data_IF_467529507798
#
_entry.id   IF_467529507798
#
_cell.length_a   1.000
_cell.length_b   1.000
_cell.length_c   1.000
_cell.angle_alpha   90.00
_cell.angle_beta   90.00
_cell.angle_gamma   90.00
#
_symmetry.space_group_name_H-M   'P 1'
#
loop_
_entity.id
_entity.type
_entity.pdbx_description
1 polymer ?
#
# COMPACT_ATOMS: atom_id res chain seq x y z
N UNK A 1 9.26 -19.24 18.10
CA UNK A 1 10.07 -18.33 17.13
C UNK A 1 10.98 -19.10 16.02
N UNK A 2 10.75 -18.32 14.78
CA UNK A 2 11.21 -19.10 13.32
C UNK A 2 12.22 -17.97 13.11
N UNK A 3 13.55 -18.19 13.03
CA UNK A 3 14.10 -16.72 12.44
C UNK A 3 14.36 -17.32 10.54
N UNK A 4 14.84 -15.58 9.99
CA UNK A 4 15.16 -16.21 8.43
C UNK A 4 15.76 -15.53 7.57
N UNK A 5 16.23 -14.49 8.39
CA UNK A 5 17.34 -13.55 7.98
C UNK A 5 17.85 -12.27 8.62
N UNK A 6 18.65 -11.76 8.83
CA UNK A 6 18.65 -10.44 9.01
C UNK A 6 18.54 -9.44 7.52
N UNK A 7 17.18 -8.24 8.27
CA UNK A 7 16.28 -8.02 7.13
C UNK A 7 16.49 -6.63 7.43
N UNK A 8 16.36 -5.65 6.21
CA UNK A 8 15.76 -4.43 5.49
C UNK A 8 14.48 -4.24 4.79
N UNK A 9 13.60 -3.33 5.23
CA UNK A 9 12.38 -3.45 4.31
C UNK A 9 11.50 -4.47 4.33
N UNK A 10 10.79 -4.74 5.22
CA UNK A 10 10.50 -5.55 5.34
C UNK A 10 8.92 -5.62 5.47
N UNK A 11 7.99 -6.01 4.09
CA UNK A 11 6.58 -6.08 4.40
C UNK A 11 6.15 -7.72 4.03
N UNK A 12 4.20 -7.57 4.61
CA UNK A 12 3.76 -8.97 4.69
C UNK A 12 2.70 -9.17 4.32
N UNK A 13 2.25 -9.92 3.14
CA UNK A 13 1.03 -10.31 2.38
C UNK A 13 0.34 -11.81 3.12
N UNK A 14 -1.09 -11.83 2.66
CA UNK A 14 -1.42 -12.99 3.43
C UNK A 14 -1.99 -13.14 1.57
N UNK A 15 -1.52 -14.45 1.01
CA UNK A 15 -2.27 -15.37 -0.46
C UNK A 15 -3.19 -16.16 0.22
N UNK A 16 -4.64 -15.83 0.25
CA UNK A 16 -5.75 -16.29 0.47
C UNK A 16 -6.23 -17.50 -0.36
N UNK A 17 -5.12 -17.35 -1.70
CA UNK A 17 -5.68 -18.77 -2.63
C UNK A 17 -5.02 -19.57 -2.36
N UNK A 18 -4.10 -19.66 -1.75
CA UNK A 18 -2.94 -20.64 -1.17
C UNK A 18 -2.51 -20.77 -0.06
N UNK A 19 -3.71 -20.14 0.81
CA UNK A 19 -3.79 -20.14 2.38
C UNK A 19 -2.22 -19.94 2.96
N UNK A 20 -1.47 -18.65 2.23
CA UNK A 20 0.23 -18.68 2.84
C UNK A 20 0.08 -17.31 3.31
N UNK A 21 1.51 -17.01 3.92
CA UNK A 21 1.77 -15.67 4.01
C UNK A 21 3.03 -15.51 2.77
N UNK A 22 3.18 -14.13 2.95
CA UNK A 22 4.13 -14.06 2.08
C UNK A 22 5.24 -13.22 2.41
N UNK A 23 6.44 -12.97 2.93
CA UNK A 23 7.39 -12.02 3.46
C UNK A 23 8.32 -11.61 2.23
N UNK A 24 8.18 -10.16 1.73
CA UNK A 24 9.46 -9.81 0.91
C UNK A 24 10.19 -8.98 1.69
N UNK A 25 11.38 -8.94 1.41
CA UNK A 25 12.72 -8.18 2.23
C UNK A 25 13.81 -7.63 1.17
N UNK A 26 14.71 -6.55 2.24
CA UNK A 26 15.80 -6.73 1.61
C UNK A 26 17.09 -7.45 2.58
N UNK A 27 17.95 -8.29 1.94
CA UNK A 27 18.06 -9.49 2.70
C UNK A 27 19.69 -8.98 2.60
N UNK A 28 20.09 -8.63 3.99
CA UNK A 28 21.42 -7.32 4.72
C UNK A 28 22.40 -8.34 4.48
N UNK A 29 22.35 -9.65 4.26
CA UNK A 29 23.44 -10.37 4.48
C UNK A 29 23.80 -10.83 2.87
N UNK A 30 23.39 -10.63 2.18
CA UNK A 30 23.62 -10.64 0.57
C UNK A 30 23.10 -9.04 0.03
N UNK A 31 23.66 -8.22 0.17
CA UNK A 31 23.55 -6.41 -0.27
C UNK A 31 22.45 -5.98 -0.08
N UNK A 32 21.52 -6.28 0.59
CA UNK A 32 20.60 -5.94 0.51
C UNK A 32 19.44 -6.07 -1.00
N UNK A 33 20.13 -7.54 -1.03
CA UNK A 33 18.86 -7.84 -2.52
C UNK A 33 17.71 -8.21 -2.28
N UNK A 34 16.28 -7.90 -2.79
CA UNK A 34 15.11 -8.72 -2.64
C UNK A 34 15.10 -9.96 -2.70
N UNK A 35 14.56 -10.07 -1.59
CA UNK A 35 14.23 -11.60 -1.53
C UNK A 35 12.61 -11.99 -1.12
N UNK A 36 12.28 -13.25 -1.16
CA UNK A 36 10.62 -13.50 -0.51
C UNK A 36 10.75 -14.74 -0.34
N UNK A 37 9.62 -15.04 1.14
CA UNK A 37 9.67 -16.65 1.93
C UNK A 37 8.11 -16.55 1.11
N UNK A 38 8.07 -18.25 1.75
CA UNK A 38 6.24 -18.38 1.91
C UNK A 38 6.62 -19.26 3.36
N UNK A 39 5.65 -18.37 4.31
CA UNK A 39 4.91 -18.90 5.46
C UNK A 39 3.89 -19.73 5.83
N UNK A 40 3.59 -20.87 6.16
CA UNK A 40 2.77 -21.58 6.57
C UNK A 40 2.58 -21.81 8.08
N UNK A 41 0.64 -20.95 8.41
CA UNK A 41 0.31 -21.17 9.57
C UNK A 41 -0.23 -22.53 9.73
N UNK A 42 0.31 -22.87 10.84
CA UNK A 42 -0.39 -24.37 11.68
C UNK A 42 -0.88 -24.73 13.09
N UNK A 43 -2.20 -23.86 13.23
CA UNK A 43 -2.50 -23.59 15.10
C UNK A 43 -2.03 -22.14 15.41
N UNK A 44 -0.88 -22.86 16.34
CA UNK A 44 0.00 -21.75 17.04
C UNK A 44 1.69 -21.28 16.27
N UNK A 45 1.76 -22.34 15.38
CA UNK A 45 3.00 -22.65 14.78
C UNK A 45 3.29 -21.82 13.37
N UNK A 46 4.47 -21.34 12.98
CA UNK A 46 4.43 -21.27 11.73
C UNK A 46 6.27 -21.94 11.30
N UNK A 47 5.72 -22.25 9.90
CA UNK A 47 6.74 -23.00 9.12
C UNK A 47 7.25 -21.66 7.53
N UNK A 48 8.64 -21.88 7.27
CA UNK A 48 8.98 -21.17 6.34
C UNK A 48 9.48 -22.56 5.06
N UNK A 49 9.12 -22.21 4.13
CA UNK A 49 10.03 -22.50 2.73
C UNK A 49 10.88 -22.06 2.72
N UNK A 50 11.54 -22.49 1.81
CA UNK A 50 13.20 -21.73 1.26
C UNK A 50 13.05 -19.93 0.53
N UNK A 51 13.79 -19.02 1.03
CA UNK A 51 13.61 -17.85 0.34
C UNK A 51 13.79 -18.29 -0.77
N UNK A 52 13.64 -17.15 -1.80
CA UNK A 52 14.14 -16.96 -3.06
C UNK A 52 14.44 -15.29 -3.37
N UNK A 53 14.79 -14.98 -4.35
CA UNK A 53 15.18 -13.99 -4.66
C UNK A 53 14.76 -13.25 -5.93
N UNK A 54 14.35 -12.42 -5.74
CA UNK A 54 13.87 -11.18 -7.26
C UNK A 54 14.26 -10.57 -7.44
N UNK A 55 15.26 -9.76 -6.73
CA UNK A 55 15.57 -8.71 -7.23
C UNK A 55 17.55 -8.69 -6.59
N UNK A 56 18.54 -8.66 -8.00
CA UNK A 56 19.89 -9.11 -7.74
C UNK A 56 20.40 -7.79 -7.17
N UNK A 57 19.82 -6.49 -7.06
CA UNK A 57 20.20 -5.15 -6.71
C UNK A 57 19.73 -5.05 -5.18
N UNK A 58 20.08 -3.73 -4.92
CA UNK A 58 19.70 -3.17 -3.01
C UNK A 58 18.33 -2.44 -3.34
N UNK A 59 17.43 -3.15 -2.62
CA UNK A 59 15.83 -3.13 -2.78
C UNK A 59 15.53 -2.70 -1.47
N UNK A 60 14.64 -1.53 -1.61
CA UNK A 60 14.04 -0.80 -0.27
C UNK A 60 13.14 -0.76 -0.62
N UNK A 61 12.01 0.04 0.39
CA UNK A 61 10.49 0.65 0.55
C UNK A 61 9.44 -0.96 -0.31
N UNK A 62 9.99 -2.13 0.67
CA UNK A 62 9.01 -3.03 0.07
C UNK A 62 7.54 -3.60 0.10
N UNK A 63 6.81 -3.54 -0.91
CA UNK A 63 4.93 -3.87 -0.10
C UNK A 63 4.31 -4.67 -1.09
N UNK A 64 3.69 -5.63 -0.75
CA UNK A 64 2.96 -6.83 -0.96
C UNK A 64 1.63 -6.47 -1.50
N UNK A 65 0.80 -6.87 -2.03
CA UNK A 65 -0.75 -6.88 -2.56
C UNK A 65 -0.93 -8.64 -3.27
N UNK A 66 -1.97 -9.21 -2.98
CA UNK A 66 -2.32 -10.24 -3.23
C UNK A 66 -3.39 -10.02 -4.33
N UNK A 67 -3.91 -10.59 -5.29
CA UNK A 67 -4.34 -10.52 -6.39
C UNK A 67 -5.46 -11.67 -5.98
N UNK A 68 -6.38 -11.90 -5.88
CA UNK A 68 -7.36 -12.98 -5.42
C UNK A 68 -8.29 -13.14 -6.85
N UNK A 69 -8.17 -12.94 -8.08
CA UNK A 69 -8.89 -12.90 -9.65
C UNK A 69 -7.65 -14.04 -10.29
N UNK A 70 -6.27 -14.03 -10.15
CA UNK A 70 -5.06 -14.47 -10.98
C UNK A 70 -4.83 -15.44 -10.24
N UNK A 71 -4.91 -15.31 -8.53
CA UNK A 71 -3.97 -16.35 -7.91
C UNK A 71 -2.67 -15.88 -7.32
N UNK A 72 -2.09 -14.80 -7.77
CA UNK A 72 -0.84 -13.72 -8.16
C UNK A 72 -1.06 -13.20 -7.00
N UNK A 73 0.97 -13.01 -6.15
CA UNK A 73 0.77 -11.32 -5.49
C UNK A 73 1.72 -11.15 -6.64
N UNK A 74 1.93 -9.36 -5.80
CA UNK A 74 2.08 -8.60 -6.65
C UNK A 74 3.35 -8.03 -5.67
N UNK A 75 4.43 -7.56 -6.02
CA UNK A 75 5.99 -7.38 -5.14
C UNK A 75 6.21 -6.19 -5.64
N UNK A 76 5.98 -4.84 -5.01
CA UNK A 76 6.13 -3.46 -5.37
C UNK A 76 7.87 -3.36 -4.54
N UNK A 77 8.43 -2.56 -5.17
CA UNK A 77 10.05 -1.93 -4.39
C UNK A 77 10.59 -0.92 -5.23
N UNK A 78 11.31 -0.34 -4.17
CA UNK A 78 12.89 0.82 -4.91
C UNK A 78 13.64 0.07 -5.51
N UNK A 79 13.97 -0.06 -6.45
CA UNK A 79 15.26 -0.70 -7.47
C UNK A 79 16.47 0.32 -7.63
N UNK A 80 17.58 0.21 -6.37
CA UNK A 80 18.23 0.97 -6.19
C UNK A 80 19.66 0.43 -7.06
N UNK A 81 19.44 -0.38 -7.61
CA UNK A 81 20.58 -0.94 -8.67
C UNK A 81 20.16 -0.30 -10.44
N UNK A 82 18.34 0.13 -10.43
CA UNK A 82 18.40 0.97 -11.31
C UNK A 82 17.68 2.19 -11.09
N UNK A 83 18.75 3.23 -10.95
CA UNK A 83 18.79 4.57 -10.00
C UNK A 83 17.09 4.78 -9.71
N UNK A 84 17.28 3.96 -8.39
CA UNK A 84 15.74 4.00 -7.62
C UNK A 84 14.62 4.05 -8.42
N UNK A 85 14.35 3.15 -9.45
CA UNK A 85 12.93 3.17 -10.19
C UNK A 85 11.94 2.49 -9.26
N UNK A 86 10.85 2.82 -9.53
CA UNK A 86 9.58 2.17 -8.75
C UNK A 86 9.41 0.79 -9.83
N UNK A 87 10.02 -0.29 -9.20
CA UNK A 87 9.51 -1.42 -9.68
C UNK A 87 8.32 -2.53 -8.92
N UNK A 88 7.95 -3.47 -10.15
CA UNK A 88 7.01 -4.39 -9.24
C UNK A 88 7.03 -5.88 -10.08
N UNK A 89 7.17 -6.90 -9.01
CA UNK A 89 7.30 -8.22 -9.74
C UNK A 89 6.16 -9.09 -9.23
N UNK A 90 5.51 -9.94 -10.33
CA UNK A 90 4.64 -10.85 -10.33
C UNK A 90 5.36 -11.97 -9.75
N UNK A 91 5.05 -12.36 -8.42
CA UNK A 91 5.04 -13.86 -7.63
C UNK A 91 4.00 -14.97 -7.93
N UNK A 92 4.89 -16.40 -8.15
CA UNK A 92 3.44 -17.21 -8.17
C UNK A 92 3.83 -18.13 -6.92
N UNK A 93 2.81 -18.74 -5.98
CA UNK A 93 2.75 -19.58 -5.38
C UNK A 93 2.96 -21.21 -5.51
N UNK A 94 4.00 -22.42 -4.82
CA UNK A 94 3.07 -23.39 -4.97
C UNK A 94 4.05 -24.11 -3.65
N UNK A 95 3.17 -24.63 -3.12
CA UNK A 95 3.14 -25.16 -2.22
C UNK A 95 4.12 -24.17 -0.70
N UNK A 96 5.52 -24.52 -0.36
CA UNK A 96 6.31 -23.55 0.13
C UNK A 96 7.04 -22.96 -1.03
N UNK A 97 7.23 -22.96 -1.58
CA UNK A 97 8.10 -22.57 -3.12
C UNK A 97 7.60 -20.86 -3.34
N UNK A 98 8.25 -20.03 -4.09
CA UNK A 98 7.95 -18.95 -4.45
C UNK A 98 8.35 -18.56 -5.78
N UNK A 99 7.97 -18.13 -7.06
CA UNK A 99 8.72 -17.92 -7.96
C UNK A 99 8.32 -16.61 -9.10
N UNK A 100 9.30 -16.03 -9.58
CA UNK A 100 9.10 -14.22 -9.82
C UNK A 100 8.52 -14.19 -11.34
N UNK A 101 8.18 -13.48 -12.11
CA UNK A 101 8.17 -12.90 -13.39
C UNK A 101 8.93 -12.20 -13.66
N UNK A 102 8.65 -11.21 -14.96
CA UNK A 102 10.28 -10.57 -14.97
C UNK A 102 9.56 -9.11 -14.81
N UNK A 103 10.70 -8.23 -13.83
CA UNK A 103 10.48 -7.05 -13.18
C UNK A 103 10.17 -6.16 -14.07
N UNK A 104 8.92 -5.02 -13.70
CA UNK A 104 8.52 -4.63 -14.49
C UNK A 104 8.56 -3.00 -13.76
N UNK A 105 8.85 -2.13 -14.13
CA UNK A 105 9.33 -0.72 -13.88
C UNK A 105 8.04 0.35 -14.19
N UNK A 106 7.50 0.84 -13.11
CA UNK A 106 5.87 1.70 -13.00
C UNK A 106 6.47 3.29 -13.19
N UNK A 107 8.08 3.19 -12.46
CA UNK A 107 8.33 4.71 -12.38
C UNK A 107 9.30 4.71 -12.44
N UNK A 108 9.64 5.57 -13.58
CA UNK A 108 11.27 5.81 -14.18
C UNK A 108 11.96 7.25 -13.72
N UNK A 109 11.49 7.70 -12.08
CA UNK A 109 12.46 8.02 -11.65
C UNK A 109 12.46 7.67 -9.99
N UNK A 110 13.21 8.57 -9.18
CA UNK A 110 13.36 8.16 -8.12
C UNK A 110 11.37 7.29 -7.13
N UNK A 111 11.62 6.45 -6.83
CA UNK A 111 10.49 6.05 -6.08
C UNK A 111 10.50 5.47 -4.85
N UNK A 112 9.67 5.69 -3.58
CA UNK A 112 10.33 5.58 -2.51
C UNK A 112 8.37 5.78 -1.97
N UNK A 113 8.90 4.83 -0.54
CA UNK A 113 7.34 4.95 0.54
C UNK A 113 6.30 4.48 -0.66
N UNK A 114 6.60 3.11 -1.51
CA UNK A 114 5.56 2.74 -2.27
C UNK A 114 4.42 1.83 -1.16
N UNK A 115 3.31 1.70 -1.72
CA UNK A 115 2.08 0.81 -1.24
C UNK A 115 1.48 0.13 -1.94
N UNK A 116 1.29 -0.51 -1.52
CA UNK A 116 0.07 -1.26 -2.90
C UNK A 116 -1.01 -1.92 -2.60
N UNK A 117 -2.37 -2.00 -3.01
CA UNK A 117 -3.42 -2.98 -2.63
C UNK A 117 -4.10 -3.46 -4.26
N UNK A 118 -5.08 -4.52 -3.78
CA UNK A 118 -5.68 -4.91 -4.69
C UNK A 118 -7.10 -4.71 -4.72
N UNK A 119 -7.53 -3.46 -5.79
CA UNK A 119 -8.84 -3.70 -6.31
C UNK A 119 -9.83 -4.51 -6.59
N UNK A 120 -10.48 -5.49 -5.63
CA UNK A 120 -11.48 -6.51 -5.73
C UNK A 120 -12.54 -6.31 -6.87
N UNK A 121 -12.56 -5.31 -6.71
CA UNK A 121 -14.20 -4.43 -8.02
C UNK A 121 -13.77 -4.72 -9.13
N UNK A 122 -12.56 -3.66 -9.53
CA UNK A 122 -11.84 -3.60 -11.00
C UNK A 122 -11.11 -4.61 -10.87
N UNK A 123 -10.84 -5.75 -10.46
CA UNK A 123 -9.37 -6.44 -10.54
C UNK A 123 -8.26 -6.21 -10.66
N UNK A 124 -7.82 -5.17 -10.57
CA UNK A 124 -6.39 -4.23 -10.28
C UNK A 124 -5.38 -4.14 -9.39
N UNK A 125 -4.15 -4.30 -9.41
CA UNK A 125 -3.41 -3.29 -8.19
C UNK A 125 -3.46 -1.82 -8.25
N UNK A 126 -3.17 -1.61 -7.54
CA UNK A 126 -3.18 0.19 -7.19
C UNK A 126 -1.80 0.52 -6.57
N UNK A 127 -0.86 0.96 -6.94
CA UNK A 127 0.37 1.49 -6.43
C UNK A 127 0.10 2.87 -6.14
N UNK A 128 0.78 3.26 -4.95
CA UNK A 128 0.70 4.83 -4.42
C UNK A 128 2.10 4.75 -3.84
N UNK A 129 2.85 5.97 -4.23
CA UNK A 129 4.44 6.06 -4.07
C UNK A 129 4.69 7.63 -4.00
N UNK A 130 5.86 7.91 -3.47
CA UNK A 130 6.54 9.71 -3.90
C UNK A 130 6.88 9.47 -4.79
N UNK A 131 6.85 10.16 -5.92
CA UNK A 131 7.39 10.47 -6.64
C UNK A 131 8.80 11.89 -6.95
N UNK A 132 9.62 10.85 -6.94
CA UNK A 132 10.77 11.61 -7.17
C UNK A 132 11.22 12.75 -8.11
N UNK A 133 10.65 12.02 -9.66
CA UNK A 133 11.00 12.75 -10.74
C UNK A 133 9.85 13.74 -10.78
N UNK A 134 8.79 14.06 -10.06
CA UNK A 134 7.89 14.91 -10.66
C UNK A 134 7.75 15.51 -9.10
N UNK A 135 8.97 16.65 -8.34
CA UNK A 135 8.72 17.07 -7.44
C UNK A 135 8.43 16.58 -5.59
N UNK A 136 8.58 15.00 -5.98
CA UNK A 136 8.18 14.17 -4.92
C UNK A 136 6.68 14.75 -3.93
N UNK A 137 6.18 14.20 -5.65
CA UNK A 137 4.39 14.20 -5.37
C UNK A 137 3.95 13.31 -4.84
N UNK A 138 2.83 13.01 -4.35
CA UNK A 138 1.53 12.12 -3.93
C UNK A 138 1.39 11.73 -5.55
N UNK A 139 2.08 10.24 -5.73
CA UNK A 139 1.59 9.97 -7.49
C UNK A 139 0.76 8.37 -7.36
N UNK A 140 -0.47 8.02 -7.80
CA UNK A 140 -0.96 6.54 -7.70
C UNK A 140 -0.94 6.15 -9.41
N UNK A 141 -0.44 5.13 -9.35
CA UNK A 141 -0.94 4.00 -10.93
C UNK A 141 -1.59 3.08 -10.80
N UNK A 142 -2.33 2.53 -11.74
CA UNK A 142 -3.29 1.46 -12.00
C UNK A 142 -2.58 -0.11 -12.11
N UNK A 143 -2.34 -1.07 -11.89
CA UNK A 143 -1.56 -2.24 -12.76
C UNK A 143 -2.63 -3.12 -12.76
N UNK A 144 -2.46 -4.09 -14.07
CA UNK A 144 -3.27 -5.17 -14.46
C UNK A 144 -2.27 -6.41 -14.64
N UNK A 145 -2.23 -7.35 -13.74
CA UNK A 145 -1.69 -8.77 -13.60
C UNK A 145 -2.35 -9.82 -15.08
N UNK A 146 -1.34 -10.30 -15.46
CA UNK A 146 -1.75 -11.26 -16.44
C UNK A 146 -0.66 -12.18 -16.56
N UNK A 147 -1.13 -13.25 -15.91
CA UNK A 147 -0.12 -14.46 -16.18
C UNK A 147 0.89 -14.00 -15.19
N UNK A 148 2.20 -14.20 -15.34
CA UNK A 148 3.38 -14.13 -14.20
C UNK A 148 3.92 -12.30 -14.41
N UNK A 149 3.23 -11.70 -15.83
CA UNK A 149 3.69 -9.88 -15.90
C UNK A 149 2.44 -8.99 -14.99
N UNK A 150 3.02 -8.43 -15.16
CA UNK A 150 2.05 -6.57 -14.77
C UNK A 150 2.35 -5.59 -15.77
N UNK A 151 1.49 -5.12 -16.05
CA UNK A 151 1.05 -3.83 -17.07
C UNK A 151 0.34 -2.47 -16.30
N UNK A 152 1.26 -1.56 -16.73
CA UNK A 152 0.50 -0.26 -16.00
C UNK A 152 -0.17 0.41 -16.96
N UNK A 153 -1.05 1.47 -16.32
CA UNK A 153 -2.15 2.47 -16.94
C UNK A 153 -0.45 4.12 -17.09
N UNK A 154 -1.72 4.93 -16.85
CA UNK A 154 -0.69 6.27 -16.60
C UNK A 154 -1.02 6.85 -15.33
N UNK A 155 -0.13 7.06 -15.10
CA UNK A 155 0.42 7.66 -13.09
C UNK A 155 -0.95 8.60 -12.78
N UNK A 156 -0.86 8.89 -11.68
CA UNK A 156 -1.87 10.09 -12.00
C UNK A 156 -1.15 10.93 -10.25
N UNK A 157 -1.23 12.15 -10.34
CA UNK A 157 -0.66 12.55 -9.13
C UNK A 157 -2.21 13.04 -7.98
N UNK A 158 -1.97 12.71 -6.73
CA UNK A 158 -3.31 12.63 -5.62
C UNK A 158 -2.65 13.81 -4.87
N UNK A 159 -1.40 14.07 -4.48
CA UNK A 159 -0.93 15.29 -4.02
C UNK A 159 -0.15 16.32 -4.68
N UNK A 160 0.07 17.67 -5.21
CA UNK A 160 0.96 17.91 -5.63
C UNK A 160 1.53 18.90 -4.81
N UNK A 161 2.10 18.05 -3.36
CA UNK A 161 3.17 18.32 -2.73
C UNK A 161 4.00 17.56 -2.38
N UNK A 162 5.18 17.32 -1.70
CA UNK A 162 5.97 16.53 -0.79
C UNK A 162 4.99 15.67 -0.08
N UNK A 163 5.16 14.47 0.08
CA UNK A 163 4.09 13.31 0.36
C UNK A 163 5.09 12.51 0.84
N UNK A 164 5.97 12.02 1.95
CA UNK A 164 6.80 11.75 2.95
C UNK A 164 6.74 10.55 2.96
N UNK A 165 5.68 10.06 3.66
CA UNK A 165 4.78 9.07 4.27
C UNK A 165 3.35 9.10 3.71
N UNK A 166 3.03 7.66 3.51
CA UNK A 166 1.71 7.31 2.36
C UNK A 166 1.14 5.75 3.23
N UNK A 167 -0.12 5.29 3.07
CA UNK A 167 -0.35 4.00 3.42
C UNK A 167 -1.75 4.13 2.18
N UNK A 168 -2.19 2.87 1.63
CA UNK A 168 -3.21 2.60 0.53
C UNK A 168 -3.85 1.84 1.26
N UNK A 169 -5.09 1.66 1.30
CA UNK A 169 -6.03 0.51 1.34
C UNK A 169 -7.53 0.61 -0.02
N UNK A 170 -8.13 -0.55 0.05
CA UNK A 170 -9.28 -0.47 -0.12
C UNK A 170 -10.35 -1.08 0.19
N UNK A 171 -11.40 0.32 0.22
CA UNK A 171 -12.59 -0.16 0.64
C UNK A 171 -13.67 -0.93 -0.14
N UNK A 172 -13.72 -1.96 0.53
CA UNK A 172 -14.72 -2.87 -0.34
C UNK A 172 -16.29 -2.59 -0.33
N UNK A 173 -17.07 -1.95 0.36
CA UNK A 173 -18.66 -1.73 0.71
C UNK A 173 -18.84 -0.74 -0.25
N UNK A 174 -18.05 0.40 -0.50
CA UNK A 174 -17.83 1.16 -1.19
C UNK A 174 -16.96 1.08 -2.61
N UNK A 175 -16.09 0.22 -2.44
CA UNK A 175 -15.46 -0.01 -4.13
C UNK A 175 -14.40 1.68 -4.29
N UNK A 176 -13.99 1.59 -3.03
CA UNK A 176 -12.77 2.96 -3.30
C UNK A 176 -11.58 2.88 -2.71
N UNK A 177 -10.43 3.33 -3.45
CA UNK A 177 -9.14 3.36 -2.60
C UNK A 177 -9.44 4.55 -2.01
N UNK A 178 -8.48 4.18 -0.71
CA UNK A 178 -8.01 5.32 0.02
C UNK A 178 -6.59 5.27 0.38
N UNK A 179 -5.77 6.28 0.25
CA UNK A 179 -4.39 6.68 0.25
C UNK A 179 -4.86 7.90 1.49
N UNK A 180 -3.86 7.46 2.59
CA UNK A 180 -3.68 8.36 4.02
C UNK A 180 -2.24 8.47 3.87
N UNK A 181 -2.12 10.00 3.90
CA UNK A 181 -1.00 10.40 3.72
C UNK A 181 -0.26 11.78 4.64
N UNK A 182 0.70 12.12 4.22
CA UNK A 182 1.20 13.40 5.43
C UNK A 182 1.64 14.49 3.96
N UNK A 183 0.73 14.99 4.08
CA UNK A 183 0.98 16.67 3.15
C UNK A 183 1.83 17.76 3.65
N UNK A 184 2.76 17.43 3.26
CA UNK A 184 4.12 18.63 3.18
C UNK A 184 3.39 20.08 2.93
N UNK A 185 2.41 20.18 2.17
CA UNK A 185 2.30 21.64 1.30
C UNK A 185 1.18 22.00 2.43
N UNK A 186 0.71 21.17 3.40
CA UNK A 186 -0.45 21.64 4.41
C UNK A 186 0.12 21.77 5.62
N UNK A 187 1.03 21.88 5.80
CA UNK A 187 1.73 21.75 6.85
C UNK A 187 1.90 20.70 7.91
N UNK A 188 1.93 19.59 7.18
CA UNK A 188 2.53 17.96 7.41
C UNK A 188 1.36 17.62 7.83
N UNK A 189 -0.23 18.34 7.82
CA UNK A 189 -1.30 17.81 7.97
C UNK A 189 -1.63 16.07 7.75
N UNK A 190 -2.47 15.34 8.96
CA UNK A 190 -2.78 13.87 8.37
C UNK A 190 -4.20 14.31 7.15
N UNK A 191 -3.88 13.88 5.92
CA UNK A 191 -4.92 14.24 4.87
C UNK A 191 -4.79 12.78 4.35
N UNK A 192 -6.08 12.52 3.62
CA UNK A 192 -6.54 11.44 2.83
C UNK A 192 -7.60 11.78 1.62
N UNK A 193 -7.42 10.74 0.42
CA UNK A 193 -7.88 11.28 -0.79
C UNK A 193 -8.49 9.75 -0.90
N UNK A 194 -9.71 10.02 -1.44
CA UNK A 194 -10.52 9.03 -1.93
C UNK A 194 -10.45 8.81 -3.50
N UNK A 195 -9.84 7.37 -4.22
CA UNK A 195 -9.59 7.28 -5.60
C UNK A 195 -10.54 6.29 -6.01
N UNK A 196 -10.98 6.30 -7.19
CA UNK A 196 -12.19 5.59 -8.14
C UNK A 196 -10.91 4.86 -9.42
N UNK A 197 -10.99 3.98 -9.45
CA UNK A 197 -10.37 2.74 -10.43
C UNK A 197 -11.55 2.76 -11.51
N UNK A 198 -10.63 2.92 -12.85
CA UNK A 198 -12.09 2.78 -13.87
C UNK A 198 -10.79 2.82 -14.86
N UNK A 199 -11.07 1.49 -15.58
CA UNK A 199 -9.58 0.75 -16.71
C UNK A 199 -8.61 0.59 -16.20
N UNK A 200 -7.95 1.06 -16.61
CA UNK A 200 -6.59 0.84 -15.96
C UNK A 200 -6.25 2.94 -16.03
N UNK A 201 -7.30 3.18 -15.50
CA UNK A 201 -6.64 4.70 -14.71
C UNK A 201 -7.21 5.00 -13.35
N UNK A 202 -6.71 5.79 -12.72
CA UNK A 202 -7.67 6.37 -11.21
C UNK A 202 -7.92 8.07 -11.06
N UNK A 203 -9.08 8.01 -11.01
CA UNK A 203 -8.87 9.66 -10.54
C UNK A 203 -9.64 9.91 -8.87
N UNK A 204 -9.14 10.64 -8.00
CA UNK A 204 -9.52 11.26 -7.01
C UNK A 204 -10.26 12.70 -6.64
N UNK A 205 -10.75 12.26 -6.09
CA UNK A 205 -11.55 13.45 -5.03
C UNK A 205 -11.10 14.65 -4.23
N UNK A 206 -11.72 15.42 -3.67
CA UNK A 206 -10.80 16.28 -3.06
C UNK A 206 -10.03 15.72 -1.74
N UNK A 207 -9.07 16.75 -1.31
CA UNK A 207 -8.39 15.97 -0.23
C UNK A 207 -9.40 16.35 0.90
N UNK A 208 -9.47 15.35 2.12
CA UNK A 208 -9.76 15.46 3.02
C UNK A 208 -9.08 15.11 4.52
N UNK A 209 -8.93 16.11 5.32
CA UNK A 209 -7.88 16.13 6.62
C UNK A 209 -8.21 15.64 7.65
N UNK A 210 -7.96 14.35 7.71
CA UNK A 210 -8.18 13.62 9.34
C UNK A 210 -7.59 14.01 10.51
N UNK A 211 -6.75 14.78 10.61
CA UNK A 211 -5.35 15.14 11.74
C UNK A 211 -5.33 16.42 11.37
N UNK A 212 -5.86 17.94 11.92
CA UNK A 212 -5.02 18.93 11.74
C UNK A 212 -3.94 19.66 12.50
N UNK A 213 -2.75 19.33 12.56
CA UNK A 213 -1.83 18.89 13.24
C UNK A 213 -0.80 18.00 12.37
N UNK A 214 0.51 18.24 12.59
CA UNK A 214 1.53 17.16 11.76
C UNK A 214 1.96 16.07 12.47
N UNK A 215 1.43 15.25 10.92
CA UNK A 215 1.22 14.09 11.39
C UNK A 215 2.30 13.47 10.43
N UNK A 216 2.54 12.16 11.00
CA UNK A 216 3.74 11.39 10.23
C UNK A 216 2.88 9.99 10.62
N UNK A 217 3.62 8.89 9.50
CA UNK A 217 3.82 7.37 9.46
C UNK A 217 2.43 7.14 9.54
N UNK A 218 0.90 7.56 8.89
CA UNK A 218 -0.22 6.89 8.23
C UNK A 218 0.04 5.45 8.13
N UNK A 219 -0.90 4.83 8.46
CA UNK A 219 -1.29 3.59 8.29
C UNK A 219 -2.74 3.31 8.46
N UNK A 220 -3.45 3.23 6.88
CA UNK A 220 -4.68 2.61 6.78
C UNK A 220 -4.77 1.28 6.38
N UNK A 221 -6.16 1.05 7.26
CA UNK A 221 -6.88 -0.30 6.75
C UNK A 221 -8.47 -0.73 6.66
N UNK A 222 -8.52 -1.22 6.12
CA UNK A 222 -10.04 -1.35 5.69
C UNK A 222 -10.94 -2.55 7.51
N UNK A 223 -11.61 -2.26 7.46
CA UNK A 223 -12.54 -2.98 8.90
C UNK A 223 -13.56 -3.46 7.63
N UNK A 224 -13.60 -4.85 7.34
CA UNK A 224 -14.69 -5.16 6.57
C UNK A 224 -15.80 -5.73 7.13
N UNK A 225 -15.69 -5.48 9.16
CA UNK A 225 -16.61 -6.38 9.38
C UNK A 225 -17.32 -5.35 10.50
N UNK A 226 -16.84 -3.57 10.01
CA UNK A 226 -17.58 -2.63 10.65
C UNK A 226 -17.80 -1.51 9.41
N UNK A 227 -17.26 -1.99 8.05
CA UNK A 227 -17.32 -1.60 6.96
C UNK A 227 -16.79 0.30 7.26
N UNK A 228 -15.66 -0.04 7.41
CA UNK A 228 -14.94 1.09 8.29
C UNK A 228 -13.79 1.29 8.01
N UNK A 229 -12.98 2.78 7.21
CA UNK A 229 -11.47 2.59 7.58
C UNK A 229 -10.93 3.36 9.07
N UNK A 230 -9.89 2.51 9.14
CA UNK A 230 -8.72 3.09 10.20
C UNK A 230 -7.91 3.64 9.98
N UNK A 231 -7.18 4.94 10.30
CA UNK A 231 -6.08 5.01 9.91
C UNK A 231 -5.34 5.36 11.50
N UNK A 232 -4.31 4.88 11.47
CA UNK A 232 -3.20 4.91 12.96
C UNK A 232 -2.36 5.78 12.42
N UNK A 233 -1.74 6.46 12.56
CA UNK A 233 -0.76 7.74 12.82
C UNK A 233 0.32 8.08 13.70
N UNK A 234 1.34 8.63 13.74
CA UNK A 234 2.04 9.64 14.82
C UNK A 234 1.93 11.04 14.64
N UNK A 235 1.51 11.55 15.91
CA UNK A 235 1.16 12.98 15.85
C UNK A 235 1.84 13.59 16.62
N UNK A 236 3.08 14.65 15.64
CA UNK A 236 4.00 14.83 15.71
C UNK A 236 4.17 15.99 16.39
N UNK A 237 2.70 16.31 16.13
CA UNK A 237 2.15 17.91 17.39
C UNK A 237 1.65 17.85 19.12
N UNK A 238 1.71 16.74 19.32
CA UNK A 238 1.85 16.23 20.76
C UNK A 238 2.69 15.09 20.94
N UNK A 239 3.71 15.56 20.79
CA UNK A 239 5.12 14.61 21.50
C UNK A 239 5.48 12.91 20.64
N UNK A 240 4.93 13.03 19.55
CA UNK A 240 4.79 11.80 18.84
C UNK A 240 4.29 10.63 18.94
N UNK A 241 2.93 11.20 19.65
CA UNK A 241 2.08 10.22 20.41
C UNK A 241 1.53 9.12 19.04
N UNK A 242 0.94 7.88 19.61
CA UNK A 242 0.03 7.25 18.31
C UNK A 242 -0.88 7.75 18.54
N UNK A 243 -1.79 7.99 17.42
CA UNK A 243 -3.06 8.00 17.47
C UNK A 243 -3.74 7.19 16.31
N UNK A 244 -5.44 7.18 16.71
CA UNK A 244 -5.88 6.58 15.52
C UNK A 244 -7.21 7.35 15.30
N UNK A 245 -7.71 7.29 13.95
CA UNK A 245 -9.03 7.86 13.92
C UNK A 245 -9.68 6.69 13.05
N UNK A 246 -11.31 6.34 13.20
CA UNK A 246 -12.29 6.01 12.20
C UNK A 246 -12.97 6.59 11.47
N UNK A 247 -12.72 6.40 10.24
CA UNK A 247 -13.31 6.86 9.08
C UNK A 247 -14.91 6.42 8.36
N UNK A 248 -15.82 6.70 8.37
CA UNK A 248 -16.95 6.03 7.56
C UNK A 248 -17.10 6.68 6.26
N UNK A 249 -17.06 5.82 5.42
CA UNK A 249 -17.31 6.69 3.81
C UNK A 249 -19.14 6.20 3.50
N UNK A 250 -19.96 7.27 3.00
CA UNK A 250 -21.02 6.54 3.31
C UNK A 250 -21.20 6.32 1.71
N UNK A 251 -21.70 5.24 0.62
CA UNK A 251 -22.22 5.15 -0.37
C UNK A 251 -23.34 6.42 -1.07
N UNK A 252 -23.17 6.68 -1.90
CA UNK A 252 -23.94 7.90 -2.29
C UNK A 252 -25.21 7.29 -2.58
N UNK A 253 -26.38 7.28 -2.06
CA UNK A 253 -27.81 7.14 -1.82
C UNK A 253 -28.11 6.96 -3.40
N UNK A 254 -28.38 4.97 -3.98
CA UNK A 254 -28.80 5.08 -5.12
C UNK A 254 -30.19 5.78 -5.26
N UNK A 255 -30.37 7.20 -6.26
CA UNK A 255 -31.47 7.80 -6.78
C UNK A 255 -31.45 9.06 -6.40
N UNK A 256 -30.58 10.21 -6.87
CA UNK A 256 -30.81 11.32 -7.28
C UNK A 256 -29.89 11.84 -8.26
N UNK A 257 -30.39 11.87 -9.57
CA UNK A 257 -29.21 12.93 -10.47
C UNK A 257 -29.16 14.29 -10.23
N UNK A 258 -27.81 14.57 -9.21
CA UNK A 258 -27.81 16.09 -9.06
C UNK A 258 -26.12 16.51 -9.43
N UNK A 259 -25.99 17.41 -10.35
CA UNK A 259 -24.40 17.67 -10.82
C UNK A 259 -23.91 17.90 -9.40
N UNK A 260 -22.56 17.56 -9.08
CA UNK A 260 -21.89 18.12 -7.88
C UNK A 260 -21.73 17.76 -6.43
N UNK A 261 -22.33 16.61 -6.47
CA UNK A 261 -22.38 15.71 -4.86
C UNK A 261 -20.72 15.17 -4.62
N UNK A 262 -19.95 15.84 -3.65
CA UNK A 262 -19.18 16.00 -3.17
C UNK A 262 -19.57 14.83 -2.02
N UNK A 263 -18.56 13.52 -1.76
CA UNK A 263 -18.97 12.51 -1.01
C UNK A 263 -18.80 12.77 0.69
N UNK A 264 -19.74 13.14 1.29
CA UNK A 264 -20.11 13.29 2.87
C UNK A 264 -19.21 12.35 3.81
N UNK A 265 -17.94 12.46 4.31
CA UNK A 265 -16.91 12.18 4.56
C UNK A 265 -17.33 12.32 6.73
N UNK A 266 -18.13 11.56 6.98
CA UNK A 266 -18.08 11.37 8.77
C UNK A 266 -16.70 11.09 9.53
N UNK A 267 -15.94 11.69 9.68
CA UNK A 267 -15.11 11.28 11.20
C UNK A 267 -15.40 11.14 12.13
N UNK A 268 -15.74 9.74 12.70
CA UNK A 268 -17.14 9.49 14.16
C UNK A 268 -16.31 9.58 15.28
N UNK A 269 -14.63 9.68 15.63
CA UNK A 269 -14.18 9.66 16.48
C UNK A 269 -12.51 9.82 16.54
N UNK A 270 -11.93 9.74 17.41
CA UNK A 270 -10.51 9.61 18.11
C UNK A 270 -10.29 8.91 18.93
N UNK A 271 -9.48 8.06 18.60
CA UNK A 271 -9.44 7.51 20.09
C UNK A 271 -7.71 7.58 20.59
N UNK A 272 -7.44 8.50 21.51
CA UNK A 272 -6.30 8.32 22.59
C UNK A 272 -6.27 7.58 23.40
N UNK A 273 -4.98 6.20 23.37
CA UNK A 273 -4.92 5.93 24.67
C UNK A 273 -3.78 6.07 24.83
N UNK A 274 -4.09 6.60 26.83
CA UNK A 274 -2.88 7.15 27.30
C UNK A 274 -2.73 5.83 27.65
N UNK A 275 -1.53 5.19 27.20
CA UNK A 275 -0.64 4.16 27.97
C UNK A 275 0.55 5.04 28.70
N UNK A 276 -0.29 5.32 30.15
CA UNK A 276 1.05 5.18 31.34
C UNK A 276 0.81 4.21 32.03
N UNK A 277 2.16 3.44 31.69
CA UNK A 277 2.40 2.53 32.40
C UNK A 277 3.99 2.17 32.36
#
# INVERSE_FOLDING_TARGET
>A
EVQFGVLGHLSLGFDSTNNKIISAFANVSDNNHGYAIVGTVSGTSMSFGSSAKFEAENTRFTDIAHDTDTGKTVIVYTDQGNSSYGTAVVSTVSGTSISFGTPVVYESANSAINSVVYDTNSNKMVIAYYDGGNSSYGTAIVGTVSGTGISFGTAVVFNSAITPTLSITFDSSISKIIIAYQDDGNSDKGTFVIGTVSGTSISFGSEIIFHNAATNQPKAVFDSSANKVVISYKDDGDGNKGKSVVVQLESEARGQVASGSSASVDIIGTVSTNQDG
#
